data_IF_558734027988
#
_entry.id   IF_558734027988
#
_cell.length_a   1.000
_cell.length_b   1.000
_cell.length_c   1.000
_cell.angle_alpha   90.00
_cell.angle_beta   90.00
_cell.angle_gamma   90.00
#
_symmetry.space_group_name_H-M   'P 1'
#
loop_
_entity.id
_entity.type
_entity.pdbx_description
1 polymer ?
#
# COMPACT_ATOMS: atom_id res chain seq x y z
N UNK A 1 -30.70 28.62 -4.40
CA UNK A 1 -31.11 27.56 -6.01
C UNK A 1 -31.95 26.41 -5.34
N UNK A 2 -33.00 25.96 -5.59
CA UNK A 2 -33.61 24.37 -5.14
C UNK A 2 -32.50 24.22 -5.96
N UNK A 3 -31.44 22.46 -5.50
CA UNK A 3 -31.32 22.25 -6.51
C UNK A 3 -32.40 20.79 -6.60
N UNK A 4 -33.26 20.55 -6.03
CA UNK A 4 -34.13 19.50 -5.72
C UNK A 4 -35.27 19.19 -6.94
N UNK A 5 -35.14 19.97 -8.22
CA UNK A 5 -35.54 20.25 -8.92
C UNK A 5 -35.13 19.83 -10.34
N UNK A 6 -33.84 19.75 -10.08
CA UNK A 6 -32.89 19.55 -11.42
C UNK A 6 -32.99 17.89 -11.67
N UNK A 7 -32.72 17.55 -13.34
CA UNK A 7 -32.56 16.24 -13.69
C UNK A 7 -31.49 15.85 -13.65
N UNK A 8 -31.19 14.46 -13.93
CA UNK A 8 -30.02 13.67 -13.57
C UNK A 8 -29.02 14.13 -14.85
N UNK A 9 -29.10 14.76 -15.73
CA UNK A 9 -27.76 15.31 -16.46
C UNK A 9 -27.76 16.90 -15.81
N UNK A 10 -28.50 17.64 -15.71
CA UNK A 10 -27.66 18.89 -15.05
C UNK A 10 -27.37 18.80 -13.55
N UNK A 11 -27.38 17.64 -13.07
CA UNK A 11 -26.90 17.11 -12.12
C UNK A 11 -25.04 16.63 -12.44
N UNK A 12 -25.07 16.08 -13.23
CA UNK A 12 -24.00 15.62 -13.51
C UNK A 12 -23.43 16.77 -14.27
N UNK A 13 -23.54 17.54 -15.55
CA UNK A 13 -22.86 18.89 -15.91
C UNK A 13 -22.60 19.96 -14.88
N UNK A 14 -23.16 19.94 -13.47
CA UNK A 14 -22.90 20.70 -12.79
C UNK A 14 -21.67 20.73 -11.68
N UNK A 15 -21.76 18.93 -11.44
CA UNK A 15 -20.88 18.36 -10.75
C UNK A 15 -19.38 17.49 -11.58
N UNK A 16 -20.04 18.00 -12.62
CA UNK A 16 -18.74 17.15 -13.67
C UNK A 16 -17.45 17.42 -13.22
N UNK A 17 -16.93 18.56 -13.51
CA UNK A 17 -15.47 19.58 -13.17
C UNK A 17 -15.25 18.94 -11.95
N UNK A 18 -16.18 19.14 -10.95
CA UNK A 18 -15.84 19.24 -9.05
C UNK A 18 -15.55 17.47 -8.72
N UNK A 19 -16.56 16.66 -9.42
CA UNK A 19 -16.11 15.03 -9.12
C UNK A 19 -14.19 14.59 -9.93
N UNK A 20 -14.18 14.97 -11.14
CA UNK A 20 -13.15 14.81 -12.08
C UNK A 20 -11.97 15.63 -10.83
N UNK A 21 -11.76 16.89 -10.23
CA UNK A 21 -10.99 17.58 -9.90
C UNK A 21 -10.33 16.77 -8.41
N UNK A 22 -11.52 16.60 -7.52
CA UNK A 22 -12.17 16.02 -6.32
C UNK A 22 -10.96 14.17 -6.01
N UNK A 23 -11.32 13.54 -7.23
CA UNK A 23 -10.59 12.20 -7.47
C UNK A 23 -9.52 12.50 -8.48
N UNK A 24 -9.31 13.37 -8.85
CA UNK A 24 -7.67 13.75 -9.05
C UNK A 24 -6.98 14.15 -8.31
N UNK A 25 -7.29 14.78 -7.14
CA UNK A 25 -6.61 15.36 -5.99
C UNK A 25 -6.79 14.22 -4.68
N UNK A 26 -7.50 13.40 -5.05
CA UNK A 26 -7.88 12.72 -3.67
C UNK A 26 -8.71 12.67 -2.68
N UNK A 27 -9.81 13.74 -2.93
CA UNK A 27 -10.58 14.20 -2.21
C UNK A 27 -11.88 13.11 -1.90
N UNK A 28 -11.45 12.12 -1.26
CA UNK A 28 -12.17 11.36 -0.92
C UNK A 28 -13.52 11.39 -0.72
N UNK A 29 -13.53 12.87 0.48
CA UNK A 29 -14.50 12.92 1.05
C UNK A 29 -15.69 13.83 0.21
N UNK A 30 -14.86 14.88 -0.56
CA UNK A 30 -16.17 15.32 -1.82
C UNK A 30 -16.68 14.73 -2.69
N UNK A 31 -16.02 13.65 -3.12
CA UNK A 31 -16.30 12.33 -4.11
C UNK A 31 -17.95 11.51 -3.15
N UNK A 32 -17.03 10.94 -2.05
CA UNK A 32 -18.30 10.60 -1.12
C UNK A 32 -19.78 11.46 -1.00
N UNK A 33 -19.59 12.53 -0.46
CA UNK A 33 -21.02 13.17 -0.52
C UNK A 33 -21.46 13.46 -2.04
N UNK A 34 -20.68 14.10 -2.63
CA UNK A 34 -21.58 14.19 -3.95
C UNK A 34 -22.14 13.02 -4.11
N UNK A 35 -21.97 12.04 -4.26
CA UNK A 35 -22.51 10.21 -4.41
C UNK A 35 -23.72 9.90 -3.46
N UNK A 36 -23.50 10.22 -2.00
CA UNK A 36 -24.36 10.31 -1.51
C UNK A 36 -25.79 11.14 -1.27
N UNK A 37 -25.67 12.39 -1.91
CA UNK A 37 -26.81 13.47 -2.48
C UNK A 37 -27.56 13.01 -3.27
N UNK A 38 -26.61 12.41 -4.50
CA UNK A 38 -27.03 12.42 -5.86
C UNK A 38 -25.80 10.72 -6.38
N UNK A 39 -26.76 9.61 -6.21
CA UNK A 39 -26.40 8.68 -6.59
C UNK A 39 -26.26 8.19 -7.85
N UNK A 40 -26.74 8.78 -8.87
CA UNK A 40 -26.58 8.86 -10.13
C UNK A 40 -25.18 9.09 -10.91
N UNK A 41 -24.51 10.30 -9.93
CA UNK A 41 -23.17 10.40 -10.67
C UNK A 41 -22.36 9.47 -10.27
N UNK A 42 -22.66 7.69 -9.85
CA UNK A 42 -21.47 6.63 -9.53
C UNK A 42 -21.25 6.65 -11.25
N UNK A 43 -22.11 6.76 -12.28
CA UNK A 43 -22.19 5.99 -13.32
C UNK A 43 -21.92 7.02 -14.51
N UNK A 44 -21.94 8.15 -14.15
CA UNK A 44 -21.19 9.04 -15.08
C UNK A 44 -19.95 9.13 -15.48
N UNK A 45 -19.56 9.61 -16.50
CA UNK A 45 -17.91 9.42 -17.23
C UNK A 45 -17.73 11.10 -17.58
N UNK A 46 -17.29 11.92 -16.57
CA UNK A 46 -17.22 13.25 -17.07
C UNK A 46 -16.04 13.91 -18.06
N UNK A 47 -15.43 12.57 -18.51
CA UNK A 47 -14.27 13.10 -19.00
C UNK A 47 -13.90 12.00 -19.81
N UNK A 48 -14.76 11.18 -20.58
CA UNK A 48 -15.01 9.98 -20.99
C UNK A 48 -14.72 8.73 -20.20
N UNK A 49 -14.23 8.92 -19.22
CA UNK A 49 -13.90 7.71 -17.98
C UNK A 49 -14.68 7.41 -17.10
N UNK A 50 -15.39 7.05 -16.57
CA UNK A 50 -15.94 6.95 -14.79
C UNK A 50 -14.76 7.51 -13.80
N UNK A 51 -15.25 7.93 -12.93
CA UNK A 51 -14.62 8.29 -11.38
C UNK A 51 -13.52 7.04 -10.98
N UNK A 52 -14.40 5.62 -11.29
CA UNK A 52 -13.10 4.67 -10.94
C UNK A 52 -11.86 4.47 -11.57
N UNK A 53 -11.97 4.50 -12.95
CA UNK A 53 -11.07 4.96 -13.92
C UNK A 53 -10.05 5.71 -13.59
N UNK A 54 -10.60 7.16 -13.76
CA UNK A 54 -9.89 8.47 -13.19
C UNK A 54 -9.27 8.29 -11.50
N UNK A 55 -9.99 7.55 -11.10
CA UNK A 55 -9.38 7.45 -9.68
C UNK A 55 -7.81 5.91 -9.85
N UNK A 56 -7.72 5.67 -10.85
CA UNK A 56 -6.70 4.77 -10.83
C UNK A 56 -5.96 5.42 -11.58
N UNK A 57 -5.81 5.66 -12.84
CA UNK A 57 -4.91 6.74 -13.22
C UNK A 57 -4.39 8.07 -12.64
N UNK A 58 -4.61 8.20 -11.97
CA UNK A 58 -4.85 9.44 -10.46
C UNK A 58 -3.74 8.71 -9.24
N UNK A 59 -3.50 7.21 -9.70
CA UNK A 59 -3.72 6.60 -8.19
C UNK A 59 -4.19 6.80 -7.10
N UNK A 60 -5.24 6.67 -6.61
CA UNK A 60 -5.64 7.47 -5.80
C UNK A 60 -6.76 6.41 -4.72
N UNK A 61 -6.12 5.69 -4.41
CA UNK A 61 -6.12 4.77 -2.95
C UNK A 61 -7.40 4.71 -2.40
N UNK A 62 -8.02 5.96 -1.99
CA UNK A 62 -8.74 6.13 -0.87
C UNK A 62 -9.74 6.70 -1.47
N UNK A 63 -9.37 7.32 -2.72
CA UNK A 63 -11.28 7.37 -3.43
C UNK A 63 -11.68 6.39 -4.31
N UNK A 64 -10.40 5.24 -4.47
CA UNK A 64 -11.03 3.70 -5.32
C UNK A 64 -11.58 2.83 -4.39
N UNK A 65 -11.24 3.08 -3.03
CA UNK A 65 -11.77 2.24 -1.73
C UNK A 65 -12.85 2.88 -1.31
N UNK A 66 -13.64 3.91 -1.91
CA UNK A 66 -15.06 4.03 -1.56
C UNK A 66 -15.77 3.65 -2.32
N UNK A 67 -15.37 3.11 -3.74
CA UNK A 67 -16.23 2.20 -4.46
C UNK A 67 -16.08 0.68 -4.36
N UNK A 68 -15.04 0.56 -4.12
CA UNK A 68 -14.88 -0.91 -3.71
C UNK A 68 -15.33 -1.38 -2.22
N UNK A 69 -15.25 -0.64 -1.21
CA UNK A 69 -16.31 -0.28 0.26
C UNK A 69 -17.62 -0.80 -0.22
N UNK A 70 -18.27 0.46 -0.35
CA UNK A 70 -19.65 0.05 -0.55
C UNK A 70 -20.10 -1.08 -1.40
N UNK A 71 -19.31 -1.69 -2.03
CA UNK A 71 -19.63 -2.86 -2.93
C UNK A 71 -19.41 -4.08 -1.69
N UNK A 72 -18.82 -4.24 -1.05
CA UNK A 72 -18.70 -5.20 0.01
C UNK A 72 -19.52 -5.40 1.34
N UNK A 73 -20.37 -3.83 1.39
CA UNK A 73 -21.29 -4.00 2.66
C UNK A 73 -23.03 -4.21 2.34
N UNK A 74 -23.04 -5.54 1.95
CA UNK A 74 -24.25 -6.16 1.60
C UNK A 74 -25.80 -5.43 1.41
N UNK A 75 -25.17 -4.44 0.81
CA UNK A 75 -26.32 -3.39 -0.13
C UNK A 75 -25.86 -2.59 -1.32
N UNK A 76 -25.99 -3.56 -2.42
CA UNK A 76 -26.11 -3.07 -4.00
C UNK A 76 -25.04 -2.65 -4.30
N UNK A 77 -23.67 -2.68 -4.94
CA UNK A 77 -22.29 -2.47 -5.26
C UNK A 77 -23.16 -1.05 -6.52
N UNK A 78 -22.96 0.32 -5.46
CA UNK A 78 -23.84 1.27 -5.87
C UNK A 78 -23.10 1.92 -7.59
N UNK A 79 -21.73 1.34 -8.29
CA UNK A 79 -21.38 0.81 -9.04
C UNK A 79 -21.06 -0.31 -9.62
N UNK A 80 -21.90 -0.37 -11.18
CA UNK A 80 -21.80 -1.51 -11.85
C UNK A 80 -20.17 -2.11 -12.03
N UNK A 81 -20.27 -3.39 -12.25
CA UNK A 81 -19.09 -3.55 -12.41
C UNK A 81 -18.13 -3.29 -13.45
N UNK A 82 -16.49 -3.29 -13.99
CA UNK A 82 -16.03 -2.65 -14.76
C UNK A 82 -15.97 -3.48 -16.34
N UNK A 83 -16.29 -2.77 -17.42
CA UNK A 83 -16.52 -3.45 -18.61
C UNK A 83 -15.20 -3.96 -19.00
N UNK A 84 -14.63 -4.58 -20.03
CA UNK A 84 -14.00 -4.88 -20.51
C UNK A 84 -12.74 -4.00 -20.83
N UNK A 85 -13.27 -3.19 -21.80
CA UNK A 85 -12.47 -1.32 -22.11
C UNK A 85 -12.05 -1.28 -21.12
N UNK A 86 -13.17 -1.00 -19.64
CA UNK A 86 -12.83 0.17 -18.56
C UNK A 86 -11.58 -0.93 -18.01
N UNK A 87 -11.56 -2.47 -17.52
CA UNK A 87 -10.82 -3.60 -17.28
C UNK A 87 -9.33 -2.99 -17.67
N UNK A 88 -9.36 -2.90 -18.67
CA UNK A 88 -8.02 -2.52 -19.86
C UNK A 88 -7.63 -1.52 -19.67
N UNK A 89 -8.47 -0.81 -19.63
CA UNK A 89 -7.49 1.04 -19.12
C UNK A 89 -7.23 0.60 -17.85
N UNK A 90 -7.82 0.51 -16.57
CA UNK A 90 -7.18 0.42 -15.56
C UNK A 90 -5.79 -0.47 -15.43
N UNK A 91 -5.87 -1.42 -15.90
CA UNK A 91 -4.61 -2.52 -16.05
C UNK A 91 -3.39 -1.88 -16.08
N UNK A 92 -3.67 -0.90 -17.89
CA UNK A 92 -2.85 -0.14 -18.37
C UNK A 92 -2.09 0.68 -17.41
N UNK A 93 -3.12 1.32 -16.70
CA UNK A 93 -2.70 2.83 -16.21
C UNK A 93 -2.03 2.53 -14.89
N UNK A 94 -2.24 1.33 -14.00
CA UNK A 94 -1.86 0.67 -13.08
C UNK A 94 -0.06 -0.05 -14.01
N UNK A 95 -0.02 -0.56 -14.77
CA UNK A 95 1.02 -1.05 -15.08
C UNK A 95 1.97 0.13 -15.50
N UNK A 96 1.76 1.14 -16.17
CA UNK A 96 2.18 2.36 -16.50
C UNK A 96 2.33 3.43 -15.06
N UNK A 97 1.95 3.18 -14.37
CA UNK A 97 2.21 4.07 -12.93
C UNK A 97 3.67 4.03 -12.97
N UNK A 98 4.35 5.01 -13.05
CA UNK A 98 5.21 4.89 -12.02
C UNK A 98 5.11 6.23 -11.36
N UNK A 99 5.57 5.80 -10.10
CA UNK A 99 5.21 6.63 -8.59
C UNK A 99 6.08 7.59 -8.46
N UNK A 100 7.74 8.04 -9.04
CA UNK A 100 8.65 9.02 -9.08
C UNK A 100 8.34 10.07 -10.37
N UNK A 101 7.31 9.19 -11.42
CA UNK A 101 6.56 10.23 -12.16
C UNK A 101 5.84 10.98 -12.14
N UNK A 102 4.87 11.01 -11.46
CA UNK A 102 3.56 11.45 -11.76
C UNK A 102 3.17 12.21 -10.55
N UNK A 103 3.18 12.03 -9.38
CA UNK A 103 2.67 13.32 -8.57
C UNK A 103 3.83 12.92 -7.54
N UNK A 104 4.74 14.37 -7.70
CA UNK A 104 5.59 14.73 -5.91
C UNK A 104 4.60 14.87 -4.47
N UNK A 105 3.20 15.30 -4.52
CA UNK A 105 2.72 15.28 -3.68
C UNK A 105 1.74 14.68 -3.20
N UNK A 106 1.82 13.20 -3.44
CA UNK A 106 1.13 12.30 -3.17
C UNK A 106 1.15 12.16 -1.58
N UNK A 107 0.53 12.56 -0.79
CA UNK A 107 1.04 12.27 0.91
C UNK A 107 1.35 11.17 1.34
N UNK A 108 1.02 9.83 0.49
CA UNK A 108 1.42 9.00 0.95
C UNK A 108 3.37 8.47 0.77
N UNK A 109 3.81 8.89 -0.47
CA UNK A 109 5.34 8.88 -0.91
C UNK A 109 5.98 9.40 0.22
N UNK A 110 5.49 10.22 0.70
CA UNK A 110 6.34 11.25 1.74
C UNK A 110 6.63 10.50 2.94
N UNK A 111 5.51 9.32 3.70
CA UNK A 111 5.90 8.91 4.58
C UNK A 111 6.00 7.50 4.73
N UNK A 112 6.52 6.84 3.73
CA UNK A 112 7.44 5.27 3.27
C UNK A 112 8.14 5.45 4.17
N UNK A 113 8.60 4.22 4.83
CA UNK A 113 9.51 4.10 5.33
C UNK A 113 11.27 3.56 4.31
N UNK A 114 10.77 2.95 3.36
CA UNK A 114 12.39 3.13 2.80
C UNK A 114 11.65 2.40 1.13
N UNK A 115 12.42 2.56 0.36
CA UNK A 115 12.03 1.44 -1.07
C UNK A 115 11.23 0.64 -1.12
N UNK A 116 11.77 -0.47 -0.36
CA UNK A 116 11.12 -1.36 0.01
C UNK A 116 9.44 -1.65 -0.08
N UNK A 117 9.24 -0.80 1.00
CA UNK A 117 7.77 -0.58 1.61
C UNK A 117 7.23 0.14 0.21
N UNK A 118 7.67 1.06 -0.26
CA UNK A 118 6.96 1.90 -1.44
C UNK A 118 6.57 1.01 -2.30
N UNK A 119 7.22 -0.70 -2.76
CA UNK A 119 7.33 -1.38 -4.07
C UNK A 119 6.13 -1.94 -3.33
N UNK A 120 6.31 -2.72 -1.96
CA UNK A 120 5.73 -3.21 -1.46
C UNK A 120 3.82 -2.60 -1.59
N UNK A 121 3.62 -1.67 -1.19
CA UNK A 121 2.53 -1.05 -1.69
C UNK A 121 2.06 -0.94 -3.45
N UNK A 122 2.61 -0.15 -4.02
CA UNK A 122 2.58 -0.50 -5.45
C UNK A 122 2.03 -1.92 -5.71
N UNK A 123 3.02 -3.28 -5.28
CA UNK A 123 2.58 -4.00 -5.44
C UNK A 123 0.88 -4.10 -4.87
N UNK A 124 0.80 -3.80 -3.46
CA UNK A 124 -0.35 -3.70 -3.07
C UNK A 124 -1.83 -3.54 -3.99
N UNK A 125 -1.23 -2.51 -4.36
CA UNK A 125 -2.65 -1.05 -5.51
C UNK A 125 -2.87 -1.90 -6.96
N UNK A 126 -1.38 -2.40 -7.12
CA UNK A 126 -2.05 -3.51 -8.57
C UNK A 126 -2.66 -4.62 -8.50
N UNK A 127 -2.92 -5.38 -7.23
CA UNK A 127 -3.14 -6.58 -6.93
C UNK A 127 -4.59 -5.76 -6.54
N UNK A 128 -5.46 -4.45 -5.89
CA UNK A 128 -6.31 -4.36 -5.72
C UNK A 128 -7.01 -3.57 -7.07
N UNK A 129 -6.45 -3.57 -7.94
CA UNK A 129 -7.30 -2.68 -9.09
C UNK A 129 -7.46 -4.22 -10.07
N UNK A 130 -6.40 -4.89 -10.22
CA UNK A 130 -6.92 -6.82 -10.21
C UNK A 130 -7.98 -7.45 -10.09
N UNK A 131 -7.88 -7.23 -8.87
CA UNK A 131 -8.82 -7.41 -8.23
C UNK A 131 -10.53 -7.24 -8.57
N UNK A 132 -10.74 -5.57 -8.78
CA UNK A 132 -11.64 -4.83 -9.51
C UNK A 132 -12.17 -5.29 -11.10
N UNK A 133 -11.03 -5.30 -11.34
CA UNK A 133 -11.24 -5.96 -12.71
C UNK A 133 -11.69 -6.87 -13.16
N UNK A 134 -11.59 -7.19 -14.46
CA UNK A 134 -12.74 -8.64 -15.16
C UNK A 134 -11.45 -9.89 -14.68
N UNK A 135 -12.02 -11.13 -14.38
CA UNK A 135 -11.47 -12.47 -13.96
C UNK A 135 -10.64 -12.63 -15.41
N UNK A 136 -9.25 -12.88 -15.20
CA UNK A 136 -8.46 -12.92 -16.53
C UNK A 136 -7.90 -11.99 -17.00
N UNK A 137 -7.97 -10.51 -16.71
CA UNK A 137 -7.61 -9.38 -16.94
C UNK A 137 -6.29 -9.12 -17.68
N UNK A 138 -6.05 -9.37 -16.00
CA UNK A 138 -4.20 -9.25 -15.63
C UNK A 138 -3.18 -10.26 -16.24
N UNK A 139 -3.77 -11.31 -16.53
CA UNK A 139 -3.35 -12.15 -17.92
C UNK A 139 -3.61 -11.91 -19.47
N UNK A 140 -4.42 -11.14 -19.54
CA UNK A 140 -4.18 -10.94 -20.84
C UNK A 140 -3.19 -10.39 -21.19
N UNK A 141 -2.78 -10.35 -22.31
CA UNK A 141 -2.08 -9.49 -23.58
C UNK A 141 -2.28 -8.30 -23.63
N UNK A 142 -1.52 -7.08 -23.65
CA UNK A 142 -1.71 -5.97 -24.24
C UNK A 142 -1.47 -6.15 -25.66
N UNK A 143 -2.55 -6.34 -26.84
CA UNK A 143 -2.62 -6.08 -27.78
C UNK A 143 -0.82 -5.55 -28.65
N UNK A 144 -0.40 -4.53 -27.98
CA UNK A 144 0.32 -3.23 -28.92
C UNK A 144 1.98 -4.22 -28.55
N UNK A 145 2.00 -4.70 -27.36
CA UNK A 145 3.33 -5.27 -26.73
C UNK A 145 3.51 -6.72 -26.44
N UNK A 146 2.81 -7.69 -26.80
CA UNK A 146 2.25 -8.86 -26.51
C UNK A 146 2.84 -9.38 -25.36
N UNK A 147 3.02 -8.71 -24.05
CA UNK A 147 3.04 -8.67 -22.66
C UNK A 147 1.88 -8.62 -21.71
N UNK A 148 2.15 -9.31 -20.73
CA UNK A 148 0.94 -9.02 -19.63
C UNK A 148 1.22 -7.82 -18.80
N UNK A 149 0.19 -7.34 -18.58
CA UNK A 149 0.02 -5.91 -17.24
C UNK A 149 1.31 -6.35 -16.50
N UNK A 150 1.15 -7.43 -15.50
CA UNK A 150 1.86 -7.60 -15.03
C UNK A 150 3.65 -7.41 -15.32
N UNK A 151 3.80 -7.92 -16.61
CA UNK A 151 5.26 -7.78 -17.00
C UNK A 151 5.60 -6.10 -17.23
N UNK A 152 4.72 -5.80 -17.19
CA UNK A 152 5.24 -4.28 -17.72
C UNK A 152 4.98 -3.81 -16.54
N UNK A 153 4.65 -3.57 -15.75
CA UNK A 153 4.39 -3.00 -14.40
C UNK A 153 6.04 -3.62 -13.51
N UNK A 154 6.31 -4.70 -13.35
CA UNK A 154 7.30 -5.44 -13.14
C UNK A 154 8.79 -4.23 -13.91
N UNK A 155 8.75 -4.33 -14.90
CA UNK A 155 9.22 -3.74 -16.33
C UNK A 155 9.64 -2.15 -15.45
N UNK A 156 8.67 -1.36 -15.21
CA UNK A 156 8.38 -0.13 -15.13
C UNK A 156 8.97 0.12 -13.54
N UNK A 157 8.76 -0.59 -13.18
CA UNK A 157 9.20 -0.23 -11.08
C UNK A 157 10.88 -1.39 -11.14
N UNK A 158 11.52 -1.52 -11.94
CA UNK A 158 12.90 -1.97 -11.70
C UNK A 158 13.49 -1.58 -11.11
N UNK A 159 13.86 -0.21 -11.07
CA UNK A 159 14.69 1.10 -10.08
C UNK A 159 13.98 0.73 -9.11
N UNK A 160 13.04 0.99 -8.73
CA UNK A 160 11.93 1.03 -7.32
C UNK A 160 12.80 -0.28 -6.48
N UNK A 161 12.11 -1.52 -7.40
CA UNK A 161 12.77 -2.75 -7.09
C UNK A 161 14.01 -3.21 -6.22
N UNK A 162 14.76 -2.67 -7.74
CA UNK A 162 16.25 -2.94 -6.85
C UNK A 162 16.83 -2.18 -5.90
N UNK A 163 16.17 -0.86 -5.41
CA UNK A 163 16.44 -0.01 -4.72
C UNK A 163 15.64 -0.62 -3.19
N UNK A 164 14.60 -1.16 -3.15
CA UNK A 164 13.79 -2.06 -2.23
C UNK A 164 14.64 -3.44 -1.92
N UNK A 165 14.92 -3.98 -2.84
CA UNK A 165 16.06 -5.12 -2.12
C UNK A 165 17.15 -4.83 -1.75
N UNK A 166 18.31 -3.65 -2.17
CA UNK A 166 18.98 -3.09 -1.22
C UNK A 166 18.60 -2.53 -0.14
N UNK A 167 17.47 -1.68 0.53
CA UNK A 167 16.93 -1.66 1.55
C UNK A 167 16.63 -3.17 2.71
N UNK A 168 16.11 -3.67 1.78
CA UNK A 168 15.98 -4.64 2.54
C UNK A 168 16.98 -4.93 3.08
N UNK A 169 18.28 -5.65 2.26
CA UNK A 169 19.51 -6.58 2.57
C UNK A 169 20.50 -5.36 3.86
N UNK A 170 20.56 -4.39 3.42
CA UNK A 170 21.28 -3.28 4.44
C UNK A 170 20.69 -3.43 5.31
N UNK A 171 19.40 -3.46 5.37
CA UNK A 171 18.53 -3.47 6.76
C UNK A 171 18.51 -4.43 7.91
N UNK A 172 19.12 -5.91 6.40
CA UNK A 172 18.84 -7.35 7.42
C UNK A 172 20.64 -7.02 8.02
N UNK A 173 21.47 -6.96 7.34
CA UNK A 173 22.61 -6.61 7.86
C UNK A 173 23.16 -6.22 8.92
N UNK A 174 22.88 -4.62 8.42
CA UNK A 174 23.14 -4.10 10.46
C UNK A 174 22.21 -4.56 11.33
N UNK A 175 21.15 -5.14 11.23
CA UNK A 175 20.09 -5.92 11.91
C UNK A 175 20.87 -7.18 12.70
N UNK A 176 21.88 -7.54 11.77
CA UNK A 176 22.49 -8.85 11.96
C UNK A 176 23.75 -8.51 12.76
N UNK A 177 24.39 -7.47 12.39
CA UNK A 177 25.31 -6.73 13.07
C UNK A 177 25.09 -6.37 15.02
N UNK A 178 23.71 -6.07 14.88
CA UNK A 178 23.16 -5.41 16.23
C UNK A 178 22.70 -6.49 17.06
N UNK A 179 22.36 -7.29 16.53
CA UNK A 179 21.68 -8.52 17.13
C UNK A 179 22.98 -9.66 17.81
N UNK A 180 24.12 -9.60 17.01
CA UNK A 180 25.30 -10.14 17.35
C UNK A 180 25.85 -9.56 18.11
N UNK A 181 25.74 -8.12 18.70
CA UNK A 181 26.49 -7.71 19.34
C UNK A 181 25.65 -7.24 21.32
N UNK A 182 24.42 -7.87 20.83
CA UNK A 182 23.68 -7.91 21.93
C UNK A 182 24.00 -9.45 22.47
N UNK A 183 23.83 -10.25 21.72
CA UNK A 183 24.33 -12.09 21.63
C UNK A 183 25.85 -12.19 22.50
N UNK A 184 26.89 -11.20 22.00
CA UNK A 184 27.84 -11.24 22.40
C UNK A 184 27.94 -10.34 24.05
N UNK A 185 27.46 -9.48 23.71
CA UNK A 185 27.53 -8.96 25.35
C UNK A 185 26.75 -9.77 26.43
N UNK A 186 25.37 -10.28 25.87
CA UNK A 186 24.18 -10.91 27.03
C UNK A 186 25.64 -12.36 27.39
N UNK A 187 26.12 -13.03 26.11
CA UNK A 187 27.15 -13.84 26.28
C UNK A 187 27.94 -13.74 27.37
N UNK A 188 29.08 -12.74 27.14
CA UNK A 188 29.86 -11.97 28.02
C UNK A 188 29.63 -12.29 29.32
N UNK A 189 27.90 -11.27 29.90
CA UNK A 189 28.14 -11.04 30.71
C UNK A 189 27.24 -12.69 31.70
N UNK A 190 26.64 -13.59 30.77
CA UNK A 190 26.19 -14.57 31.47
C UNK A 190 27.52 -15.00 31.89
N UNK A 191 28.95 -14.91 31.70
CA UNK A 191 30.09 -16.06 32.48
C UNK A 191 31.22 -14.66 32.98
N UNK A 192 31.14 -13.87 32.55
CA UNK A 192 31.43 -12.59 33.39
C UNK A 192 30.98 -12.48 34.78
N UNK A 193 30.05 -13.64 35.61
CA UNK A 193 29.58 -13.14 36.44
C UNK A 193 30.40 -12.60 37.68
N UNK A 194 29.78 -11.43 38.37
CA UNK A 194 30.92 -10.85 39.51
C UNK A 194 31.04 -11.65 40.38
N UNK A 195 32.18 -12.06 40.66
CA UNK A 195 32.82 -12.64 41.77
C UNK A 195 33.54 -13.67 41.44
N UNK A 196 33.50 -14.26 40.10
CA UNK A 196 34.37 -15.57 39.18
C UNK A 196 33.42 -16.86 39.23
N UNK A 197 34.33 -17.51 38.77
CA UNK A 197 33.75 -18.55 38.74
C UNK A 197 34.84 -19.52 39.92
N UNK A 198 34.49 -20.75 40.62
CA UNK A 198 35.04 -21.71 41.39
C UNK A 198 36.01 -22.48 40.79
N UNK A 199 37.34 -22.09 40.78
CA UNK A 199 38.62 -22.64 39.65
C UNK A 199 38.13 -24.19 40.13
N UNK A 200 37.85 -25.07 40.80
CA UNK A 200 38.03 -26.80 40.75
C UNK A 200 36.90 -27.16 40.18
N UNK A 201 35.46 -26.27 40.38
CA UNK A 201 34.20 -26.68 40.43
C UNK A 201 33.28 -25.90 38.91
N UNK A 202 34.13 -25.19 38.47
CA UNK A 202 33.28 -24.11 37.52
C UNK A 202 31.87 -23.17 37.58
N UNK A 203 31.44 -23.91 39.29
CA UNK A 203 30.76 -22.85 39.72
C UNK A 203 31.10 -21.49 39.93
N UNK A 204 29.93 -20.43 39.29
CA UNK A 204 29.65 -19.15 40.12
C UNK A 204 30.10 -19.04 41.13
N UNK A 205 31.08 -18.13 42.15
CA UNK A 205 31.10 -18.13 43.13
C UNK A 205 29.99 -17.41 44.15
N UNK A 206 29.37 -16.62 43.04
CA UNK A 206 27.80 -16.12 43.94
C UNK A 206 27.30 -16.83 43.65
N UNK A 207 26.64 -18.02 43.34
CA UNK A 207 25.73 -18.57 42.83
C UNK A 207 24.47 -18.81 44.29
N UNK A 208 23.33 -18.58 44.19
CA UNK A 208 22.61 -18.60 45.06
C UNK A 208 22.23 -17.18 45.94
N UNK A 209 23.19 -16.10 45.22
CA UNK A 209 22.79 -14.79 45.70
C UNK A 209 21.32 -14.43 45.37
N UNK A 210 20.85 -13.78 45.54
CA UNK A 210 19.32 -13.24 45.08
C UNK A 210 19.57 -11.55 43.80
N UNK A 211 20.52 -11.27 43.97
CA UNK A 211 20.68 -10.27 43.40
C UNK A 211 21.40 -10.77 41.86
N UNK A 212 22.09 -12.37 41.92
CA UNK A 212 22.54 -12.84 40.87
C UNK A 212 21.68 -13.89 40.13
N UNK A 213 20.71 -14.47 41.02
CA UNK A 213 19.34 -14.75 40.61
C UNK A 213 18.52 -13.79 39.78
N UNK A 214 18.82 -12.81 40.53
CA UNK A 214 17.57 -11.44 39.15
C UNK A 214 18.52 -11.62 37.91
N UNK A 215 19.40 -11.13 38.40
CA UNK A 215 20.54 -10.81 37.15
C UNK A 215 20.51 -11.99 36.24
N UNK A 216 20.95 -13.18 36.27
CA UNK A 216 20.29 -14.54 35.24
C UNK A 216 19.16 -14.88 34.75
N UNK A 217 18.07 -14.20 35.96
CA UNK A 217 16.83 -14.26 34.91
C UNK A 217 16.54 -13.04 33.93
N UNK A 218 16.92 -12.27 34.41
CA UNK A 218 16.61 -10.81 33.19
C UNK A 218 17.82 -10.47 32.14
N UNK A 219 18.82 -11.75 32.31
CA UNK A 219 19.26 -12.14 30.83
C UNK A 219 18.82 -13.29 30.61
N UNK A 220 17.93 -13.80 30.62
CA UNK A 220 17.30 -15.27 30.28
C UNK A 220 16.10 -15.05 29.65
N UNK A 221 15.40 -13.52 29.75
CA UNK A 221 14.50 -13.50 29.81
C UNK A 221 14.13 -11.83 28.45
#
# INVERSE_FOLDING_TARGET
MAISHWNSTEITDFFQDLLVQATARGISEIVKLCIQFFPELIRTSPDDDRLTISAVNFRQERTLRLFLKVSSMNKLSLAPGPTKEESDKMMEAVANYVAAEYYPSFDAVTNVAGAAFQMQREIQWYKAVESWSIPGMASDYDDDDNKTYWYKFIGNHKELRESGEKWMKDTADKCMLVSTLIATVLFAAAFTVPGGNDDNTGVPLLLGQDSLLVFAISDAL
#
